data_IF_693804982670
#
_entry.id   IF_693804982670
#
_cell.length_a   1.000
_cell.length_b   1.000
_cell.length_c   1.000
_cell.angle_alpha   90.00
_cell.angle_beta   90.00
_cell.angle_gamma   90.00
#
_symmetry.space_group_name_H-M   'P 1'
#
loop_
_entity.id
_entity.type
_entity.pdbx_description
1 polymer ?
#
# COMPACT_ATOMS: atom_id res chain seq x y z
N UNK A 1 2.14 31.19 1.93
CA UNK A 1 2.53 29.94 2.24
C UNK A 1 3.28 28.97 1.16
N UNK A 2 5.05 29.00 1.13
CA UNK A 2 5.07 27.83 0.68
C UNK A 2 4.80 25.83 1.04
N UNK A 3 4.99 25.06 0.53
CA UNK A 3 4.43 23.74 0.85
C UNK A 3 5.06 22.97 1.79
N UNK A 4 6.34 23.57 2.06
CA UNK A 4 7.45 23.20 2.90
C UNK A 4 7.00 23.86 4.13
N UNK A 5 6.62 25.34 4.44
CA UNK A 5 6.16 26.11 5.68
C UNK A 5 4.83 25.22 6.37
N UNK A 6 4.19 25.07 4.94
CA UNK A 6 2.19 24.17 5.23
C UNK A 6 2.83 22.79 5.91
N UNK A 7 3.75 22.17 5.53
CA UNK A 7 4.34 20.39 6.21
C UNK A 7 4.86 20.68 7.33
N UNK A 8 5.31 21.82 7.89
CA UNK A 8 5.98 22.15 8.89
C UNK A 8 4.60 22.19 10.56
N UNK A 9 4.14 23.31 9.57
CA UNK A 9 2.83 23.43 10.66
C UNK A 9 2.27 22.59 11.09
N UNK A 10 2.01 21.72 9.84
CA UNK A 10 1.19 20.01 10.09
C UNK A 10 1.55 19.18 11.22
N UNK A 11 3.14 19.04 11.17
CA UNK A 11 3.71 17.97 11.39
C UNK A 11 3.79 18.45 13.20
N UNK A 12 3.95 19.65 13.38
CA UNK A 12 4.04 20.46 14.53
C UNK A 12 2.56 20.24 15.78
N UNK A 13 1.51 19.94 14.80
CA UNK A 13 -0.18 19.86 15.59
C UNK A 13 -0.15 18.68 15.81
N UNK A 14 0.52 17.33 15.16
CA UNK A 14 0.53 16.16 15.37
C UNK A 14 1.60 15.81 16.82
N UNK A 15 2.52 16.95 17.15
CA UNK A 15 3.10 16.60 18.20
C UNK A 15 4.57 15.94 17.62
N UNK A 16 5.06 15.90 16.52
CA UNK A 16 6.35 16.27 15.88
C UNK A 16 7.16 17.36 15.65
N UNK A 17 6.93 18.38 16.43
CA UNK A 17 7.49 19.79 16.71
C UNK A 17 9.15 19.52 17.77
N UNK A 18 9.35 21.05 18.01
CA UNK A 18 10.80 20.55 18.78
C UNK A 18 10.86 19.73 20.14
N UNK A 19 9.54 19.75 20.79
CA UNK A 19 9.45 19.15 21.92
C UNK A 19 9.36 17.31 21.73
N UNK A 20 9.28 17.56 20.36
CA UNK A 20 9.05 15.40 20.20
C UNK A 20 10.48 14.56 20.60
N UNK A 21 9.92 13.47 20.51
CA UNK A 21 10.44 12.60 20.70
C UNK A 21 11.94 12.32 20.23
N UNK A 22 12.65 11.65 19.75
CA UNK A 22 13.76 11.46 19.05
C UNK A 22 13.48 10.98 17.76
N UNK A 23 12.61 10.22 18.30
CA UNK A 23 11.94 9.04 17.06
C UNK A 23 11.05 9.66 15.75
N UNK A 24 10.26 10.91 16.76
CA UNK A 24 9.45 11.65 16.09
C UNK A 24 10.30 12.81 15.49
N UNK A 25 11.10 13.38 16.25
CA UNK A 25 12.04 14.34 15.40
C UNK A 25 12.80 13.98 13.80
N UNK A 26 13.27 11.90 14.06
CA UNK A 26 13.92 12.06 13.05
C UNK A 26 12.42 11.60 11.52
N UNK A 27 11.76 11.28 11.83
CA UNK A 27 10.13 10.82 11.25
C UNK A 27 10.21 12.34 10.52
N UNK A 28 10.10 13.64 11.18
CA UNK A 28 9.63 14.59 11.02
C UNK A 28 10.90 15.03 9.78
N UNK A 29 11.83 15.01 9.99
CA UNK A 29 13.26 15.72 8.79
C UNK A 29 13.06 14.50 7.26
N UNK A 30 12.71 13.36 7.68
CA UNK A 30 12.20 12.71 6.94
C UNK A 30 11.56 13.46 5.28
N UNK A 31 10.19 13.31 6.51
CA UNK A 31 9.18 13.78 5.58
C UNK A 31 9.57 14.82 4.98
N UNK A 32 9.83 16.03 6.03
CA UNK A 32 10.18 17.43 5.52
C UNK A 32 11.10 17.29 4.05
N UNK A 33 12.25 16.41 4.17
CA UNK A 33 12.79 16.23 2.61
C UNK A 33 12.35 15.76 1.84
N UNK A 34 11.39 15.11 1.94
CA UNK A 34 10.50 14.57 0.97
C UNK A 34 9.74 15.64 -0.27
N UNK A 35 9.07 16.37 1.33
CA UNK A 35 8.61 17.54 0.91
C UNK A 35 9.23 18.86 0.28
N UNK A 36 10.38 18.73 0.42
CA UNK A 36 11.33 20.04 -0.02
C UNK A 36 11.18 19.17 -1.46
N UNK A 37 12.10 18.15 -1.76
CA UNK A 37 12.37 17.45 -2.87
C UNK A 37 10.95 17.63 -4.33
N UNK A 38 9.74 17.71 -3.57
CA UNK A 38 8.52 17.44 -4.45
C UNK A 38 8.28 19.06 -4.61
N UNK A 39 8.44 19.91 -3.82
CA UNK A 39 8.35 21.69 -3.63
C UNK A 39 9.31 21.99 -4.81
N UNK A 40 10.47 21.48 -5.12
CA UNK A 40 11.76 21.73 -5.45
C UNK A 40 11.45 22.08 -7.22
N UNK A 41 10.58 20.55 -7.39
CA UNK A 41 9.98 20.23 -9.12
C UNK A 41 8.82 20.98 -9.27
N UNK A 42 8.80 22.38 -8.94
CA UNK A 42 7.66 23.26 -9.62
C UNK A 42 6.75 23.10 -10.19
N UNK A 43 5.95 21.89 -9.58
CA UNK A 43 4.66 21.27 -10.45
C UNK A 43 3.25 22.33 -10.23
N UNK A 44 2.83 22.25 -11.07
CA UNK A 44 1.40 23.11 -11.89
C UNK A 44 0.53 22.07 -10.33
N UNK A 45 -0.63 22.57 -10.07
CA UNK A 45 -1.51 21.73 -9.26
C UNK A 45 -2.32 20.52 -9.59
N UNK A 46 -2.25 20.01 -11.12
CA UNK A 46 -2.62 19.24 -12.64
C UNK A 46 -1.09 18.06 -11.99
N UNK A 47 -0.04 18.62 -12.40
CA UNK A 47 0.97 17.53 -12.61
C UNK A 47 1.21 17.03 -11.26
N UNK A 48 0.96 17.82 -10.50
CA UNK A 48 0.96 17.46 -8.27
C UNK A 48 0.15 16.54 -8.11
N UNK A 49 -1.11 16.74 -8.22
CA UNK A 49 -1.88 15.67 -8.19
C UNK A 49 -1.89 14.08 -9.04
N UNK A 50 -1.09 14.54 -10.49
CA UNK A 50 -0.75 13.31 -11.04
C UNK A 50 0.43 12.32 -10.61
N UNK A 51 1.19 13.12 -10.36
CA UNK A 51 2.82 12.87 -9.30
C UNK A 51 2.24 12.24 -8.08
N UNK A 52 1.41 12.98 -7.09
CA UNK A 52 0.97 12.47 -6.08
C UNK A 52 0.28 10.53 -6.24
N UNK A 53 -0.80 10.68 -7.02
CA UNK A 53 -1.22 9.37 -7.73
C UNK A 53 -0.45 8.32 -7.49
N UNK A 54 0.58 8.54 -8.62
CA UNK A 54 1.53 7.55 -8.59
C UNK A 54 2.86 7.01 -7.99
N UNK A 55 2.66 7.95 -6.98
CA UNK A 55 3.82 7.46 -5.69
C UNK A 55 3.54 7.13 -4.62
N UNK A 56 2.25 7.55 -4.15
CA UNK A 56 1.01 6.99 -2.95
C UNK A 56 0.90 5.37 -3.73
N UNK A 57 1.15 5.04 -5.19
CA UNK A 57 0.72 3.62 -5.22
C UNK A 57 2.60 2.95 -5.37
N UNK A 58 3.27 3.60 -5.68
CA UNK A 58 4.42 3.34 -5.66
C UNK A 58 5.46 2.86 -4.40
N UNK A 59 5.15 3.75 -3.11
CA UNK A 59 5.47 3.97 -2.25
C UNK A 59 4.88 2.72 -0.80
N UNK A 60 3.34 2.20 -1.72
CA UNK A 60 2.59 1.13 -1.31
C UNK A 60 3.05 0.30 -1.74
N UNK A 61 3.87 -0.10 -2.65
CA UNK A 61 3.99 -1.31 -3.60
C UNK A 61 3.13 -1.87 -4.56
N UNK A 62 2.13 -0.91 -4.67
CA UNK A 62 1.04 -1.62 -5.43
C UNK A 62 0.95 -1.45 -7.38
N UNK A 63 0.63 -1.97 -7.83
CA UNK A 63 0.89 -2.11 -9.34
C UNK A 63 0.57 -0.85 -10.41
N UNK A 64 0.99 -0.85 -10.90
CA UNK A 64 0.25 0.57 -11.88
C UNK A 64 -0.19 0.18 -12.78
N UNK A 65 -0.38 -1.08 -13.50
CA UNK A 65 -1.27 -1.65 -14.14
C UNK A 65 -1.78 -3.02 -13.77
N UNK A 66 -2.71 -3.62 -14.63
CA UNK A 66 -3.28 -4.97 -14.33
C UNK A 66 -2.17 -5.63 -14.44
N UNK A 67 -2.20 -6.70 -13.41
CA UNK A 67 -1.27 -8.28 -13.09
C UNK A 67 -1.92 -8.30 -14.64
N UNK A 68 -1.15 -9.43 -15.33
CA UNK A 68 -1.24 -10.06 -16.71
C UNK A 68 -1.19 -11.61 -16.65
N UNK A 69 -1.17 -11.61 -15.70
CA UNK A 69 -0.70 -13.45 -15.27
C UNK A 69 -0.13 -14.08 -15.98
N UNK A 70 1.01 -13.61 -17.25
CA UNK A 70 2.28 -14.29 -17.46
C UNK A 70 3.17 -14.68 -16.36
N UNK A 71 4.21 -15.35 -17.01
CA UNK A 71 5.48 -16.72 -16.46
C UNK A 71 5.98 -15.84 -15.64
N UNK A 72 6.47 -14.61 -15.89
CA UNK A 72 7.45 -13.58 -15.66
C UNK A 72 6.86 -12.54 -14.85
N UNK A 73 5.98 -12.59 -14.26
CA UNK A 73 5.19 -12.20 -13.05
C UNK A 73 5.14 -12.79 -11.69
N UNK A 74 5.61 -13.97 -11.92
CA UNK A 74 5.66 -15.12 -10.93
C UNK A 74 7.16 -15.24 -10.29
N UNK A 75 7.55 -15.54 -8.94
CA UNK A 75 8.45 -15.75 -8.43
C UNK A 75 7.84 -17.64 -7.68
N UNK A 76 9.01 -18.37 -7.70
CA UNK A 76 8.23 -19.79 -7.07
C UNK A 76 8.89 -19.84 -5.74
N UNK A 77 7.88 -19.92 -4.88
CA UNK A 77 7.83 -19.95 -3.26
C UNK A 77 8.47 -21.22 -2.74
N UNK A 78 9.61 -21.25 -2.07
CA UNK A 78 10.36 -22.80 -1.72
C UNK A 78 9.18 -23.56 -0.61
N UNK A 79 9.72 -24.89 -0.46
CA UNK A 79 9.04 -25.29 0.05
C UNK A 79 8.47 -25.53 1.63
N UNK A 80 9.28 -25.31 2.41
CA UNK A 80 9.59 -24.41 3.76
C UNK A 80 8.41 -22.84 4.08
N UNK A 81 7.86 -22.50 2.95
CA UNK A 81 7.35 -20.95 3.26
C UNK A 81 5.57 -21.43 2.64
N UNK A 82 5.82 -22.40 2.19
CA UNK A 82 4.56 -22.42 1.51
C UNK A 82 3.16 -23.22 2.60
N UNK A 83 2.63 -22.62 2.72
CA UNK A 83 1.35 -23.13 3.52
C UNK A 83 0.48 -23.93 2.47
N UNK A 84 -0.36 -24.83 2.59
CA UNK A 84 -0.93 -25.23 1.68
C UNK A 84 -0.29 -25.50 0.32
N UNK A 85 -1.04 -25.05 -0.85
CA UNK A 85 -0.92 -24.76 -2.08
C UNK A 85 -0.15 -24.00 -2.71
N UNK A 86 -0.07 -22.92 -2.08
CA UNK A 86 0.75 -21.94 -2.46
C UNK A 86 2.13 -22.11 -2.78
N UNK A 87 2.11 -22.21 -4.45
CA UNK A 87 3.59 -22.51 -5.05
C UNK A 87 4.23 -21.32 -5.67
N UNK A 88 3.37 -20.39 -5.76
CA UNK A 88 4.43 -19.14 -6.78
C UNK A 88 3.54 -17.72 -6.34
N UNK A 89 4.42 -16.91 -5.96
CA UNK A 89 4.11 -15.25 -5.59
C UNK A 89 3.87 -14.27 -6.88
N UNK A 90 3.05 -13.42 -6.91
CA UNK A 90 3.52 -12.71 -7.92
C UNK A 90 4.07 -11.23 -7.43
N UNK A 91 5.16 -11.43 -8.68
CA UNK A 91 6.45 -9.81 -7.74
C UNK A 91 6.06 -8.72 -8.02
N UNK A 92 4.19 -8.32 -8.61
CA UNK A 92 3.97 -6.83 -8.27
C UNK A 92 2.93 -6.82 -7.64
N UNK A 93 2.41 -7.78 -7.15
CA UNK A 93 0.96 -8.02 -5.86
C UNK A 93 1.41 -9.05 -4.73
N UNK A 94 1.94 -8.84 -3.95
CA UNK A 94 2.19 -9.62 -2.68
C UNK A 94 1.63 -10.09 -1.88
N UNK A 95 0.48 -9.50 -2.39
CA UNK A 95 -1.39 -10.65 -1.84
C UNK A 95 -1.76 -11.52 -2.61
N UNK A 96 -1.29 -11.73 -4.29
CA UNK A 96 -1.49 -12.60 -5.12
C UNK A 96 -0.65 -13.78 -5.64
N UNK A 97 -1.20 -14.63 -5.40
CA UNK A 97 -0.49 -16.00 -5.46
C UNK A 97 -1.54 -17.23 -6.30
N UNK A 98 -0.68 -18.18 -6.88
CA UNK A 98 -0.65 -19.21 -7.86
C UNK A 98 -0.42 -20.72 -6.91
N UNK A 99 -1.25 -21.28 -7.38
CA UNK A 99 -1.52 -22.40 -6.59
C UNK A 99 -0.74 -23.78 -7.56
N UNK A 100 -0.51 -25.09 -6.85
CA UNK A 100 -0.39 -25.80 -7.64
C UNK A 100 -1.30 -26.23 -8.95
N UNK A 101 -2.35 -26.31 -8.82
CA UNK A 101 -3.58 -26.44 -9.96
C UNK A 101 -3.47 -25.14 -10.74
N UNK A 102 -2.34 -24.55 -10.76
CA UNK A 102 -2.42 -23.11 -11.87
C UNK A 102 -3.44 -22.16 -11.74
N UNK A 103 -4.47 -22.33 -10.82
CA UNK A 103 -5.16 -21.20 -10.19
C UNK A 103 -4.29 -19.74 -9.45
N UNK A 104 -4.51 -18.57 -9.98
CA UNK A 104 -4.44 -17.55 -9.12
C UNK A 104 -5.74 -17.21 -7.90
N UNK A 105 -5.32 -16.88 -6.92
CA UNK A 105 -5.74 -16.04 -5.65
C UNK A 105 -5.36 -15.06 -5.19
N UNK A 106 -6.18 -13.88 -4.77
CA UNK A 106 -5.66 -12.75 -3.62
C UNK A 106 -5.96 -13.17 -2.31
N UNK A 107 -5.15 -12.73 -1.53
CA UNK A 107 -5.54 -13.12 -0.14
C UNK A 107 -5.98 -11.97 0.52
N UNK A 108 -5.62 -10.36 0.01
CA UNK A 108 -5.71 -9.16 0.68
C UNK A 108 -6.95 -8.43 0.09
N UNK A 109 -8.28 -8.94 -0.19
CA UNK A 109 -9.45 -8.41 -0.93
C UNK A 109 -10.22 -7.84 -0.17
N UNK A 110 -10.54 -8.08 1.28
CA UNK A 110 -10.84 -7.62 2.46
C UNK A 110 -10.70 -7.06 3.49
N UNK A 111 -10.82 -5.55 3.69
CA UNK A 111 -10.24 -5.33 5.20
C UNK A 111 -11.70 -5.06 6.23
N UNK A 112 -11.24 -5.43 6.99
CA UNK A 112 -12.49 -5.43 8.09
C UNK A 112 -12.39 -3.92 9.27
N UNK A 113 -13.48 -3.52 9.73
CA UNK A 113 -13.85 -2.30 10.40
C UNK A 113 -14.70 -2.49 11.19
N UNK A 114 -14.34 -2.26 12.89
CA UNK A 114 -15.32 -2.48 13.96
C UNK A 114 -16.57 -1.58 13.18
N UNK A 115 -17.67 -1.89 13.79
CA UNK A 115 -18.79 -1.29 13.89
C UNK A 115 -18.94 0.19 14.40
N UNK A 116 -19.44 1.29 13.92
CA UNK A 116 -18.93 2.71 14.54
C UNK A 116 -17.58 3.36 14.38
N UNK A 117 -17.00 2.18 14.17
CA UNK A 117 -15.04 3.15 13.78
C UNK A 117 -14.71 2.66 12.60
N UNK A 118 -14.64 3.28 11.80
CA UNK A 118 -13.97 3.43 10.40
C UNK A 118 -12.81 3.34 9.94
N UNK A 119 -11.85 3.57 11.64
CA UNK A 119 -10.47 3.90 11.73
C UNK A 119 -9.88 2.76 12.35
N UNK A 120 -10.32 1.87 12.95
CA UNK A 120 -10.03 0.50 13.25
C UNK A 120 -10.57 -0.35 12.58
N UNK A 121 -9.15 -0.86 11.54
CA UNK A 121 -9.05 -1.71 10.78
C UNK A 121 -8.13 -2.72 10.91
N UNK A 122 -8.82 -3.88 10.28
CA UNK A 122 -8.16 -5.00 10.27
C UNK A 122 -8.48 -6.23 9.14
N UNK A 123 -7.66 -7.17 9.04
CA UNK A 123 -7.78 -8.19 8.05
C UNK A 123 -7.85 -9.75 8.65
N UNK A 124 -8.99 -10.73 8.29
CA UNK A 124 -9.30 -11.69 8.86
C UNK A 124 -8.34 -12.72 7.80
N UNK A 125 -7.72 -13.51 8.41
CA UNK A 125 -6.91 -14.44 7.75
C UNK A 125 -7.81 -16.28 7.15
N UNK A 126 -6.99 -16.43 5.88
CA UNK A 126 -8.01 -17.22 5.30
C UNK A 126 -8.80 -17.15 4.28
N UNK A 127 -8.91 -16.02 3.66
CA UNK A 127 -9.78 -15.92 2.98
C UNK A 127 -9.08 -15.88 1.55
N UNK A 128 -9.12 -16.84 0.75
CA UNK A 128 -8.80 -16.62 -0.84
C UNK A 128 -9.86 -16.11 -1.53
N UNK A 129 -9.69 -14.80 -2.42
CA UNK A 129 -10.53 -14.46 -3.89
C UNK A 129 -9.82 -15.12 -4.77
N UNK A 130 -10.53 -15.98 -5.45
CA UNK A 130 -9.69 -16.04 -6.83
C UNK A 130 -9.92 -15.52 -7.68
N UNK A 131 -9.07 -14.86 -8.50
CA UNK A 131 -8.82 -14.19 -9.20
C UNK A 131 -9.17 -14.51 -11.45
N UNK A 132 -9.45 -13.89 -12.22
CA UNK A 132 -9.16 -14.10 -13.15
C UNK A 132 -8.03 -12.47 -14.03
N UNK A 133 -7.05 -12.93 -15.11
CA UNK A 133 -6.72 -11.92 -15.65
C UNK A 133 -7.07 -11.27 -17.07
N UNK A 134 -7.17 -10.29 -17.18
CA UNK A 134 -5.78 -9.09 -16.51
C UNK A 134 -6.71 -8.78 -15.01
N UNK A 135 -5.91 -8.48 -13.75
CA UNK A 135 -6.45 -8.65 -12.76
C UNK A 135 -5.97 -6.92 -12.04
N UNK A 136 -6.84 -6.31 -11.68
CA UNK A 136 -6.07 -4.95 -10.41
C UNK A 136 -6.65 -5.43 -9.33
N UNK A 137 -5.69 -5.30 -8.21
CA UNK A 137 -5.84 -5.29 -7.02
C UNK A 137 -6.59 -4.37 -6.38
N UNK A 138 -7.69 -4.77 -5.48
CA UNK A 138 -8.55 -3.98 -4.69
C UNK A 138 -9.38 -4.48 -3.85
N UNK A 139 -9.41 -3.28 -2.42
CA UNK A 139 -9.72 -3.74 -1.40
C UNK A 139 -10.95 -2.98 -1.13
N UNK A 140 -11.91 -4.25 -0.50
CA UNK A 140 -13.21 -4.01 0.11
C UNK A 140 -13.30 -3.48 1.21
N UNK A 141 -13.62 -2.83 1.67
CA UNK A 141 -14.26 -2.62 3.56
C UNK A 141 -15.11 -2.62 3.38
N UNK A 142 -15.16 -4.25 4.77
CA UNK A 142 -16.28 -5.01 5.30
C UNK A 142 -17.15 -4.34 6.94
N UNK A 143 -17.81 -3.85 7.13
CA UNK A 143 -18.23 -3.77 8.51
C UNK A 143 -18.24 -4.96 8.68
N UNK A 144 -17.89 -4.99 9.98
CA UNK A 144 -17.72 -6.28 11.02
C UNK A 144 -18.80 -6.42 12.07
N UNK A 145 -19.53 -7.73 11.97
CA UNK A 145 -20.85 -7.66 12.23
C UNK A 145 -21.02 -8.37 13.96
N UNK A 146 -19.54 -8.77 14.04
CA UNK A 146 -20.08 -9.63 15.38
C UNK A 146 -20.21 -8.91 16.85
#
# INVERSE_FOLDING_TARGET
MSLVLFAEQELKLIGMGEDATEENKLMHDDIIEIVKKFADQGHSGFSASYALGILTKLMNYEALTPLTGADDEWTEIGEGQAQDDMKYQNKRCYSVFKGSDGRAYDSNTKVYYEKGNRSNTYTKGGERTYITFPYTHKVEYVEDVE
#
